data_IF_013259828444
#
_entry.id   IF_013259828444
#
_cell.length_a   1.000
_cell.length_b   1.000
_cell.length_c   1.000
_cell.angle_alpha   90.00
_cell.angle_beta   90.00
_cell.angle_gamma   90.00
#
_symmetry.space_group_name_H-M   'P 1'
#
loop_
_entity.id
_entity.type
_entity.pdbx_description
1 polymer ?
#
# COMPACT_ATOMS: atom_id res chain seq x y z
N UNK A 1 -2.25 -0.23 5.88
CA UNK A 1 -3.01 1.16 5.84
C UNK A 1 -2.18 2.06 7.10
N UNK A 2 -1.47 1.18 7.72
CA UNK A 2 0.02 1.65 8.69
C UNK A 2 0.33 3.72 8.53
N UNK A 3 0.80 3.65 7.53
CA UNK A 3 0.82 5.21 7.05
C UNK A 3 -0.19 5.84 7.50
N UNK A 4 -0.95 5.54 7.05
CA UNK A 4 -1.83 6.76 7.58
C UNK A 4 -2.43 7.07 8.73
N UNK A 5 -2.57 6.00 9.54
CA UNK A 5 -3.12 6.30 10.89
C UNK A 5 -1.92 6.17 12.11
N UNK A 6 -0.50 5.21 11.75
CA UNK A 6 0.48 5.59 12.17
C UNK A 6 1.45 6.42 12.51
N UNK A 7 1.62 6.69 11.06
CA UNK A 7 3.06 7.44 10.63
C UNK A 7 2.55 9.25 10.21
N UNK A 8 2.42 9.08 9.26
CA UNK A 8 2.35 10.80 9.01
C UNK A 8 0.96 11.01 7.78
N UNK A 9 -0.09 10.16 8.23
CA UNK A 9 -1.50 10.92 7.79
C UNK A 9 -2.46 11.64 8.69
N UNK A 10 -3.19 12.42 8.05
CA UNK A 10 -3.72 13.65 8.93
C UNK A 10 -3.82 13.44 10.16
N UNK A 11 -4.66 12.07 10.72
CA UNK A 11 -5.58 11.91 12.19
C UNK A 11 -4.43 10.62 12.69
N UNK A 12 -4.62 10.31 13.95
CA UNK A 12 -4.13 9.64 14.63
C UNK A 12 -5.02 9.03 15.27
N UNK A 13 -5.17 7.56 16.01
CA UNK A 13 -6.16 6.84 16.16
C UNK A 13 -5.52 6.84 18.00
N UNK A 14 -6.53 7.35 18.84
CA UNK A 14 -6.23 7.52 20.57
C UNK A 14 -6.85 6.89 21.37
N UNK A 15 -6.92 6.28 22.37
CA UNK A 15 -7.64 5.68 23.12
C UNK A 15 -8.38 7.02 23.97
N UNK A 16 -9.45 7.15 24.03
CA UNK A 16 -10.60 8.46 24.77
C UNK A 16 -10.58 7.94 26.01
N UNK A 17 -11.29 6.58 25.96
CA UNK A 17 -11.45 5.84 27.10
C UNK A 17 -11.18 4.51 27.05
N UNK A 18 -11.25 3.55 28.52
CA UNK A 18 -11.17 2.10 28.07
C UNK A 18 -12.13 1.44 27.04
N UNK A 19 -11.78 0.99 26.15
CA UNK A 19 -12.19 0.31 25.16
C UNK A 19 -13.36 1.41 23.81
N UNK A 20 -12.79 2.98 23.89
CA UNK A 20 -13.55 3.69 23.24
C UNK A 20 -12.00 4.26 22.80
N UNK A 21 -12.64 4.45 21.49
CA UNK A 21 -11.14 4.92 20.58
C UNK A 21 -11.40 6.04 19.58
N UNK A 22 -10.65 7.24 19.16
CA UNK A 22 -11.27 8.26 18.14
C UNK A 22 -10.55 8.86 17.35
N UNK A 23 -10.30 9.58 16.61
CA UNK A 23 -9.70 10.08 15.67
C UNK A 23 -8.94 11.43 16.12
N UNK A 24 -7.62 11.46 16.13
CA UNK A 24 -7.36 12.70 17.00
C UNK A 24 -6.37 13.43 15.35
N UNK A 25 -6.56 15.05 15.49
CA UNK A 25 -5.60 15.38 13.98
C UNK A 25 -4.27 15.65 14.91
N UNK A 26 -3.26 15.14 13.54
CA UNK A 26 -1.59 14.60 13.91
C UNK A 26 -1.07 16.02 13.57
N UNK A 27 -0.42 16.51 14.37
CA UNK A 27 0.77 18.32 14.45
C UNK A 27 1.55 18.28 13.57
N UNK A 28 2.09 16.96 12.87
CA UNK A 28 3.19 16.72 11.90
C UNK A 28 2.61 15.74 10.64
N UNK A 29 1.21 15.93 10.20
CA UNK A 29 0.76 14.90 9.03
C UNK A 29 1.36 15.98 8.11
N UNK A 30 1.72 15.06 7.08
CA UNK A 30 2.00 15.28 5.81
C UNK A 30 1.49 15.88 4.79
N UNK A 31 0.44 15.66 5.04
CA UNK A 31 -1.20 16.47 4.12
C UNK A 31 -1.20 17.80 4.38
N UNK A 32 -0.46 18.20 5.71
CA UNK A 32 -0.14 19.64 5.75
C UNK A 32 0.50 21.05 4.23
N UNK A 33 1.43 19.63 3.74
CA UNK A 33 2.26 20.49 2.62
C UNK A 33 2.31 19.73 1.30
N UNK A 34 0.81 18.54 1.42
CA UNK A 34 0.91 17.90 0.17
C UNK A 34 -0.42 17.27 0.18
N UNK A 35 -1.07 16.91 -1.00
CA UNK A 35 -2.18 15.74 -1.37
C UNK A 35 -1.55 14.50 -0.90
N UNK A 36 -1.99 13.62 -0.17
CA UNK A 36 -1.37 12.61 0.11
C UNK A 36 -2.72 11.18 -0.24
N UNK A 37 -2.19 10.20 -1.06
CA UNK A 37 -2.76 9.12 -1.63
C UNK A 37 -1.94 7.79 -0.89
N UNK A 38 -2.89 7.43 -0.27
CA UNK A 38 -2.88 5.69 0.21
C UNK A 38 -3.38 4.99 -0.09
N UNK A 39 -2.53 3.89 -0.35
CA UNK A 39 -2.78 2.43 -1.27
C UNK A 39 -2.88 1.24 -0.41
N UNK A 40 -2.99 0.34 -0.35
CA UNK A 40 -3.35 -0.89 0.06
C UNK A 40 -3.12 -1.79 -1.42
N UNK A 41 -1.79 -2.35 -1.28
CA UNK A 41 -1.27 -3.15 -2.30
C UNK A 41 -0.33 -4.25 -2.15
N UNK A 42 -0.24 -5.11 -2.65
CA UNK A 42 -1.18 -5.47 -3.65
C UNK A 42 -2.43 -6.36 -3.27
N UNK A 43 -3.04 -6.55 -4.19
CA UNK A 43 -4.65 -7.40 -4.12
C UNK A 43 -4.37 -8.44 -3.00
N UNK A 44 -5.30 -8.46 -2.01
CA UNK A 44 -5.06 -9.24 -0.50
C UNK A 44 -4.76 -8.23 0.27
N UNK A 45 -4.10 -7.20 0.27
CA UNK A 45 -3.34 -6.47 1.13
C UNK A 45 -4.83 -5.08 1.92
N UNK A 46 -4.59 -5.63 3.51
CA UNK A 46 -6.01 -4.54 3.86
C UNK A 46 -7.27 -4.04 3.40
N UNK A 47 -7.70 -3.27 2.86
CA UNK A 47 -9.06 -3.05 2.39
C UNK A 47 -8.88 -3.75 0.75
N UNK A 48 -7.25 -3.98 0.10
CA UNK A 48 -7.51 -4.36 -1.53
C UNK A 48 -8.14 -5.55 -1.31
N UNK A 49 -9.09 -6.41 -1.80
CA UNK A 49 -9.60 -7.65 -1.83
C UNK A 49 -10.30 -7.85 -3.30
N UNK A 50 -9.94 -9.11 -3.50
CA UNK A 50 -10.71 -9.92 -4.64
C UNK A 50 -12.50 -10.24 -4.13
N UNK A 51 -12.68 -11.33 -3.46
CA UNK A 51 -13.88 -12.16 -2.72
C UNK A 51 -13.96 -11.94 -1.46
N UNK A 52 -15.05 -10.76 -1.07
CA UNK A 52 -15.27 -10.84 0.53
C UNK A 52 -15.78 -12.18 1.08
N UNK A 53 -14.43 -12.51 1.98
CA UNK A 53 -14.25 -13.59 2.48
C UNK A 53 -14.68 -14.15 4.29
N UNK A 54 -15.48 -14.43 4.57
CA UNK A 54 -15.70 -14.78 5.95
C UNK A 54 -14.72 -15.62 6.86
N UNK A 55 -14.10 -14.80 7.69
CA UNK A 55 -12.77 -15.56 8.27
C UNK A 55 -12.53 -15.21 9.96
N UNK A 56 -11.94 -16.19 10.10
CA UNK A 56 -11.31 -15.84 11.39
C UNK A 56 -9.32 -15.47 11.95
N UNK A 57 -9.59 -14.23 12.24
CA UNK A 57 -8.09 -14.17 12.40
C UNK A 57 -7.58 -14.46 14.11
N UNK A 58 -7.03 -15.17 14.57
CA UNK A 58 -5.88 -14.99 15.89
C UNK A 58 -4.80 -14.32 16.03
N UNK A 59 -4.77 -13.53 16.71
CA UNK A 59 -3.92 -12.64 16.97
C UNK A 59 -2.71 -12.99 17.17
N UNK A 60 -3.06 -14.13 18.10
CA UNK A 60 -1.82 -15.16 18.93
C UNK A 60 -0.92 -15.66 18.08
N UNK A 61 -1.32 -16.31 16.84
CA UNK A 61 -0.27 -17.24 16.04
C UNK A 61 -0.15 -16.52 14.42
N UNK A 62 -1.00 -15.11 14.33
CA UNK A 62 -1.42 -14.56 12.85
C UNK A 62 -2.07 -15.74 11.88
N UNK A 63 -2.83 -16.15 12.37
CA UNK A 63 -3.27 -17.40 10.76
C UNK A 63 -4.70 -16.41 10.92
N UNK A 64 -5.18 -16.97 9.95
CA UNK A 64 -6.37 -17.09 9.02
C UNK A 64 -7.06 -17.96 8.69
N UNK A 65 -8.05 -17.93 9.13
CA UNK A 65 -8.71 -19.67 9.23
C UNK A 65 -10.21 -18.94 8.22
N UNK A 66 -10.26 -19.92 7.21
CA UNK A 66 -11.53 -19.60 6.25
C UNK A 66 -12.31 -21.65 6.08
N UNK A 67 -13.67 -22.01 6.66
CA UNK A 67 -14.20 -20.66 7.22
C UNK A 67 -14.06 -20.38 8.40
N UNK A 68 -15.03 -18.82 9.16
CA UNK A 68 -14.95 -18.33 10.20
C UNK A 68 -14.87 -19.70 11.50
N UNK A 69 -14.16 -19.57 12.49
CA UNK A 69 -14.27 -20.87 13.43
C UNK A 69 -14.44 -19.54 14.66
N UNK A 70 -15.28 -20.66 15.97
CA UNK A 70 -15.37 -20.06 17.08
C UNK A 70 -13.72 -20.15 17.91
N UNK A 71 -14.31 -18.97 18.77
CA UNK A 71 -13.17 -18.43 19.69
C UNK A 71 -12.26 -19.73 20.34
N UNK A 72 -11.74 -20.05 20.43
CA UNK A 72 -11.03 -20.92 21.66
C UNK A 72 -11.08 -20.78 22.63
N UNK A 73 -11.59 -22.13 23.66
CA UNK A 73 -11.52 -21.92 25.08
C UNK A 73 -10.12 -21.27 25.86
N UNK A 74 -8.67 -21.63 24.74
CA UNK A 74 -7.56 -21.49 25.44
C UNK A 74 -6.91 -20.01 25.62
N UNK A 75 -7.92 -19.27 25.26
CA UNK A 75 -7.50 -17.71 24.69
C UNK A 75 -8.39 -16.38 24.81
N UNK A 76 -8.03 -15.16 25.56
CA UNK A 76 -8.89 -14.56 25.41
C UNK A 76 -9.70 -13.97 24.30
N UNK A 77 -11.03 -13.24 24.68
CA UNK A 77 -11.70 -12.61 22.85
C UNK A 77 -11.13 -11.94 22.46
N UNK A 78 -10.27 -11.01 22.95
CA UNK A 78 -9.87 -9.84 22.39
C UNK A 78 -8.56 -10.46 21.58
N UNK A 79 -8.19 -11.42 21.43
CA UNK A 79 -6.98 -12.26 20.38
C UNK A 79 -7.79 -12.85 19.23
N UNK A 80 -8.89 -13.07 18.97
CA UNK A 80 -9.68 -13.18 18.06
C UNK A 80 -11.19 -12.79 17.32
N UNK A 81 -10.61 -12.50 16.33
CA UNK A 81 -11.21 -11.41 16.05
C UNK A 81 -12.00 -12.06 14.23
N UNK A 82 -13.68 -12.31 14.46
CA UNK A 82 -14.33 -12.52 13.13
C UNK A 82 -14.36 -11.29 12.11
N UNK A 83 -14.15 -11.60 11.00
CA UNK A 83 -14.66 -10.44 9.95
C UNK A 83 -14.20 -10.74 8.68
N UNK A 84 -14.64 -9.91 7.74
CA UNK A 84 -14.59 -10.44 6.06
C UNK A 84 -13.42 -9.73 5.36
N UNK A 85 -12.43 -11.01 5.21
CA UNK A 85 -11.01 -10.61 4.42
C UNK A 85 -11.44 -11.24 2.58
N UNK A 86 -10.14 -10.83 2.04
CA UNK A 86 -10.56 -11.44 0.82
C UNK A 86 -9.66 -13.08 0.54
N UNK A 87 -10.00 -13.40 -0.41
CA UNK A 87 -10.27 -14.92 -0.42
C UNK A 87 -8.76 -15.71 -0.11
N UNK A 88 -7.90 -14.93 0.09
CA UNK A 88 -6.34 -15.78 0.40
C UNK A 88 -6.09 -16.72 -0.67
N UNK A 89 -6.74 -16.58 -1.70
CA UNK A 89 -6.29 -17.32 -3.20
C UNK A 89 -5.07 -16.74 -3.76
N UNK A 90 -3.58 -17.46 -3.46
CA UNK A 90 -2.29 -16.88 -3.78
C UNK A 90 -2.15 -17.01 -5.31
N UNK A 91 -3.39 -17.32 -6.20
CA UNK A 91 -3.20 -16.99 -7.76
C UNK A 91 -3.63 -15.46 -8.13
N UNK A 92 -4.74 -15.19 -6.78
CA UNK A 92 -5.44 -13.51 -6.99
C UNK A 92 -4.63 -12.34 -6.55
N UNK A 93 -3.41 -13.05 -6.55
CA UNK A 93 -2.48 -11.60 -5.88
C UNK A 93 -1.49 -11.69 -6.54
N UNK A 94 -0.14 -10.65 -6.65
CA UNK A 94 0.75 -10.28 -7.22
C UNK A 94 1.93 -10.68 -6.56
N UNK A 95 2.15 -12.23 -7.42
CA UNK A 95 3.52 -12.97 -7.41
C UNK A 95 5.03 -12.75 -7.60
N UNK A 96 5.04 -11.19 -8.11
CA UNK A 96 6.35 -10.02 -8.52
C UNK A 96 6.49 -8.59 -8.19
N UNK A 97 6.95 -8.29 -7.57
CA UNK A 97 7.02 -6.76 -7.52
C UNK A 97 6.45 -6.12 -8.79
N UNK A 98 6.82 -6.36 -10.34
CA UNK A 98 6.56 -5.71 -11.37
C UNK A 98 5.24 -6.28 -11.48
N UNK A 99 4.11 -6.78 -11.04
CA UNK A 99 2.94 -7.54 -11.15
C UNK A 99 2.48 -6.13 -10.76
N UNK A 100 3.21 -5.99 -9.32
CA UNK A 100 2.10 -5.53 -8.24
C UNK A 100 2.29 -3.76 -8.84
N UNK A 101 3.68 -3.51 -9.36
CA UNK A 101 3.70 -1.82 -10.00
C UNK A 101 2.93 -1.67 -11.12
N UNK A 102 2.49 -2.81 -11.88
CA UNK A 102 1.61 -2.46 -13.29
C UNK A 102 1.04 -2.74 -12.68
N UNK A 103 -0.11 -2.96 -11.39
CA UNK A 103 -1.55 -3.08 -10.77
C UNK A 103 -1.48 -1.71 -10.59
N UNK A 104 -0.52 -0.61 -10.02
CA UNK A 104 -0.38 0.51 -8.95
C UNK A 104 -0.36 1.55 -10.42
N UNK A 105 0.55 1.43 -11.16
CA UNK A 105 0.00 2.10 -12.50
C UNK A 105 -1.48 1.58 -13.18
N UNK A 106 -2.12 0.92 -13.24
CA UNK A 106 -3.61 0.69 -13.94
C UNK A 106 -4.31 1.50 -12.77
N UNK A 107 -3.90 1.74 -11.41
CA UNK A 107 -5.06 2.39 -10.70
C UNK A 107 -4.87 3.59 -10.39
N UNK A 108 -3.67 4.14 -10.30
CA UNK A 108 -3.56 5.59 -10.83
C UNK A 108 -4.20 6.06 -12.17
N UNK A 109 -4.13 5.30 -13.23
CA UNK A 109 -4.97 5.67 -14.66
C UNK A 109 -6.14 5.22 -13.92
N UNK A 110 -6.32 4.66 -13.56
CA UNK A 110 -8.14 4.66 -13.46
C UNK A 110 -8.76 5.97 -12.16
N UNK A 111 -8.02 5.82 -11.48
CA UNK A 111 -8.01 6.91 -10.08
C UNK A 111 -8.19 8.42 -10.84
N UNK A 112 -6.99 8.68 -12.19
CA UNK A 112 -7.07 10.31 -12.29
C UNK A 112 -8.21 10.05 -13.50
N UNK A 113 -8.44 9.06 -14.05
CA UNK A 113 -10.01 9.35 -14.70
C UNK A 113 -11.11 9.43 -14.03
N UNK A 114 -11.38 8.31 -12.73
CA UNK A 114 -12.09 8.93 -11.64
C UNK A 114 -12.70 10.33 -11.40
N UNK A 115 -11.75 10.59 -11.13
CA UNK A 115 -10.96 12.15 -10.46
C UNK A 115 -10.00 13.07 -11.10
N UNK A 116 -11.14 13.59 -12.16
CA UNK A 116 -9.85 14.09 -12.98
C UNK A 116 -9.75 15.74 -12.55
N UNK A 117 -10.19 16.42 -11.63
CA UNK A 117 -9.69 17.27 -10.88
C UNK A 117 -8.13 17.36 -10.42
N UNK A 118 -8.11 16.27 -10.43
CA UNK A 118 -6.35 15.49 -9.23
C UNK A 118 -5.68 15.26 -10.81
N UNK A 119 -6.41 15.58 -11.91
CA UNK A 119 -5.78 14.90 -13.50
C UNK A 119 -4.84 16.44 -13.97
N UNK A 120 -3.34 16.33 -14.47
CA UNK A 120 -2.66 17.79 -15.12
C UNK A 120 -3.80 18.33 -16.16
N UNK A 121 -3.67 19.61 -15.96
CA UNK A 121 -4.53 19.60 -17.31
C UNK A 121 -3.81 19.82 -18.84
N UNK A 122 -4.32 19.74 -19.54
CA UNK A 122 -3.57 20.18 -21.21
C UNK A 122 -2.54 19.23 -21.35
N UNK A 123 -2.64 17.89 -21.14
CA UNK A 123 -2.18 16.62 -21.55
C UNK A 123 -0.39 16.63 -20.74
N UNK A 124 -0.60 17.65 -19.97
CA UNK A 124 0.55 17.49 -18.94
C UNK A 124 0.79 16.40 -17.87
N UNK A 125 1.83 15.96 -17.87
CA UNK A 125 2.77 15.02 -17.15
C UNK A 125 2.12 15.10 -15.42
N UNK A 126 1.37 13.86 -15.28
CA UNK A 126 0.91 13.97 -13.53
C UNK A 126 2.54 13.32 -13.11
N UNK A 127 2.66 14.64 -12.07
CA UNK A 127 4.05 14.49 -11.33
C UNK A 127 3.67 13.85 -9.95
N UNK A 128 4.39 12.68 -9.82
CA UNK A 128 4.13 11.73 -8.57
C UNK A 128 5.40 11.55 -7.64
N UNK A 129 4.78 12.15 -6.14
CA UNK A 129 6.07 11.68 -5.33
C UNK A 129 6.37 10.41 -4.65
N UNK A 130 6.49 9.40 -4.59
CA UNK A 130 6.16 7.76 -4.09
C UNK A 130 7.02 8.01 -3.13
N UNK A 131 6.88 7.28 -1.71
CA UNK A 131 6.91 7.29 -0.56
C UNK A 131 7.06 5.65 -0.47
N UNK A 132 7.69 5.18 0.54
CA UNK A 132 7.30 3.57 0.64
C UNK A 132 8.75 3.14 1.90
N UNK A 133 7.91 2.10 2.67
CA UNK A 133 9.13 1.89 3.97
C UNK A 133 9.52 -0.04 3.36
N UNK A 134 10.12 -0.37 4.53
CA UNK A 134 10.64 -1.73 4.40
C UNK A 134 10.44 -2.21 3.16
N UNK A 135 9.63 -3.46 2.62
CA UNK A 135 9.91 -4.07 1.60
C UNK A 135 9.31 -2.83 0.35
N UNK A 136 8.76 -1.73 0.77
CA UNK A 136 9.05 -1.02 -0.46
C UNK A 136 10.23 -0.20 -0.89
N UNK A 137 11.28 -0.26 -0.21
CA UNK A 137 12.58 -0.46 -0.87
C UNK A 137 12.83 -0.97 -2.07
N UNK A 138 11.59 -2.25 -2.27
CA UNK A 138 11.92 -3.21 -3.44
C UNK A 138 10.47 -2.88 -4.51
N UNK A 139 9.86 -1.91 -3.77
CA UNK A 139 8.41 -1.97 -5.37
C UNK A 139 9.28 -0.36 -5.30
N UNK A 140 9.46 0.61 -4.75
CA UNK A 140 9.79 1.93 -5.48
C UNK A 140 10.67 1.88 -6.20
N UNK A 141 11.66 1.10 -6.44
CA UNK A 141 12.79 1.63 -7.63
C UNK A 141 11.94 0.27 -8.65
N UNK A 142 11.15 -0.64 -8.52
CA UNK A 142 10.40 -1.10 -9.21
C UNK A 142 9.32 -0.09 -10.16
N UNK A 143 8.31 0.53 -9.23
CA UNK A 143 7.42 1.01 -10.36
C UNK A 143 7.84 1.91 -10.69
N UNK A 144 9.05 2.70 -10.20
CA UNK A 144 9.79 4.13 -11.34
C UNK A 144 10.16 3.53 -12.58
N UNK A 145 11.20 2.02 -12.45
CA UNK A 145 11.32 1.29 -13.76
C UNK A 145 10.21 1.29 -14.53
N UNK A 146 8.52 0.43 -14.18
CA UNK A 146 7.30 0.51 -14.98
C UNK A 146 6.72 1.71 -15.09
N UNK A 147 6.53 2.65 -14.71
CA UNK A 147 6.32 4.04 -14.75
C UNK A 147 7.12 4.25 -15.98
N UNK A 148 8.15 4.59 -15.94
CA UNK A 148 8.92 5.05 -17.12
C UNK A 148 8.86 4.68 -18.17
N UNK A 149 9.23 3.19 -18.57
CA UNK A 149 8.36 2.33 -19.51
C UNK A 149 7.06 2.21 -19.93
N UNK A 150 5.97 2.21 -19.36
CA UNK A 150 4.82 3.06 -19.50
C UNK A 150 4.80 3.96 -20.45
N UNK A 151 5.39 5.40 -19.83
CA UNK A 151 5.75 6.45 -20.47
C UNK A 151 6.35 6.66 -21.76
N UNK A 152 7.61 5.61 -21.81
CA UNK A 152 8.54 5.42 -23.08
C UNK A 152 7.60 5.02 -24.10
N UNK A 153 6.32 4.38 -23.87
CA UNK A 153 5.33 2.93 -24.81
C UNK A 153 4.22 3.91 -25.18
N UNK A 154 4.27 5.31 -24.50
CA UNK A 154 3.42 6.35 -24.69
C UNK A 154 3.85 7.21 -25.75
N UNK A 155 5.03 7.48 -25.82
CA UNK A 155 5.66 8.51 -26.49
C UNK A 155 6.20 8.16 -27.67
N UNK A 156 6.17 6.98 -27.97
CA UNK A 156 6.61 5.96 -29.17
C UNK A 156 4.84 5.31 -30.04
N UNK A 157 3.60 5.55 -29.13
CA UNK A 157 2.72 4.95 -29.86
C UNK A 157 1.84 3.96 -29.36
N UNK A 158 2.83 2.99 -28.89
CA UNK A 158 2.21 1.54 -28.51
C UNK A 158 1.27 1.46 -27.59
N UNK A 159 0.63 3.01 -26.80
CA UNK A 159 0.17 3.14 -25.75
C UNK A 159 -0.20 4.95 -25.97
N UNK A 160 -1.95 4.88 -26.28
CA UNK A 160 -2.73 5.45 -26.56
C UNK A 160 -2.82 6.76 -25.76
N UNK A 161 -1.91 7.82 -26.16
CA UNK A 161 -2.13 9.01 -25.57
C UNK A 161 -3.06 9.76 -24.74
N UNK A 162 -4.19 9.52 -25.74
CA UNK A 162 -5.66 9.92 -25.58
C UNK A 162 -6.34 8.97 -24.20
N UNK A 163 -6.16 7.99 -24.43
CA UNK A 163 -6.71 7.03 -23.26
C UNK A 163 -5.70 6.82 -21.52
N UNK A 164 -4.53 7.42 -22.12
CA UNK A 164 -3.55 6.97 -20.62
C UNK A 164 -2.57 8.36 -20.52
N UNK A 165 -2.65 8.52 -19.05
CA UNK A 165 -1.66 9.57 -18.61
C UNK A 165 -0.59 9.25 -18.46
N UNK A 166 0.30 10.34 -18.26
CA UNK A 166 1.64 10.14 -17.86
C UNK A 166 2.08 10.56 -16.73
N UNK A 167 3.00 8.63 -15.97
CA UNK A 167 3.22 9.20 -14.68
C UNK A 167 4.22 9.66 -14.57
N UNK A 168 4.94 10.53 -14.30
CA UNK A 168 5.99 11.17 -13.61
C UNK A 168 6.62 10.77 -12.68
N UNK A 169 7.52 10.14 -12.04
CA UNK A 169 8.27 10.13 -10.96
C UNK A 169 9.20 11.07 -10.56
N UNK A 170 8.83 12.12 -9.83
CA UNK A 170 9.54 12.98 -9.38
C UNK A 170 10.71 13.08 -8.33
N UNK A 171 10.54 12.48 -7.06
CA UNK A 171 10.83 11.65 -6.27
C UNK A 171 10.62 10.19 -5.77
N UNK A 172 11.63 9.44 -5.11
CA UNK A 172 11.80 8.23 -4.13
C UNK A 172 11.68 8.68 -3.23
N UNK A 173 11.22 8.71 -2.27
CA UNK A 173 11.34 8.15 -0.49
C UNK A 173 11.44 6.93 -0.43
N UNK A 174 12.70 6.32 0.39
CA UNK A 174 12.62 4.98 0.87
C UNK A 174 13.25 4.81 2.39
N UNK A 175 12.36 4.84 3.20
CA UNK A 175 11.93 5.03 4.37
C UNK A 175 12.65 3.20 5.28
N UNK A 176 13.68 3.43 5.76
CA UNK A 176 13.94 1.91 6.67
C UNK A 176 13.63 1.06 5.48
N UNK A 177 14.17 1.34 4.38
CA UNK A 177 14.05 0.03 3.00
C UNK A 177 14.80 -1.24 2.83
N UNK A 178 14.31 -2.55 2.47
CA UNK A 178 14.99 -3.49 1.99
C UNK A 178 15.54 -3.29 0.57
N UNK A 179 16.53 -2.64 0.29
CA UNK A 179 17.18 -2.32 -0.90
C UNK A 179 18.01 -3.09 -1.81
N UNK A 180 18.94 -4.23 -0.81
CA UNK A 180 19.92 -4.90 -1.51
C UNK A 180 20.03 -5.53 0.02
N UNK A 181 20.13 -6.76 0.06
CA UNK A 181 19.74 -7.94 0.79
C UNK A 181 21.37 -8.50 1.57
N UNK A 182 22.11 -8.28 0.06
CA UNK A 182 23.49 -9.13 0.33
C UNK A 182 24.06 -8.27 1.30
N UNK A 183 24.07 -6.28 0.42
CA UNK A 183 25.02 -5.40 1.94
C UNK A 183 24.08 -5.73 3.18
N UNK A 184 22.55 -5.22 3.24
CA UNK A 184 22.36 -5.56 4.59
C UNK A 184 22.28 -6.05 5.83
N UNK A 185 21.65 -7.44 5.09
CA UNK A 185 22.05 -8.87 6.28
C UNK A 185 22.82 -9.08 7.28
N UNK A 186 24.19 -8.95 6.15
CA UNK A 186 25.30 -8.84 7.47
C UNK A 186 25.57 -8.11 8.78
N UNK A 187 24.59 -6.77 8.72
CA UNK A 187 24.96 -6.07 9.62
C UNK A 187 23.64 -6.09 10.71
N UNK A 188 22.63 -6.76 10.48
CA UNK A 188 21.71 -7.44 11.29
C UNK A 188 22.18 -7.26 13.09
N UNK A 189 23.31 -8.67 12.59
CA UNK A 189 24.02 -8.94 13.72
C UNK A 189 24.49 -8.10 15.05
N UNK A 190 25.29 -7.12 14.14
CA UNK A 190 26.22 -5.43 14.55
C UNK A 190 25.44 -4.47 15.56
N UNK A 191 24.07 -4.86 14.64
CA UNK A 191 22.81 -3.96 15.65
C UNK A 191 22.06 -4.26 16.59
N UNK A 192 22.46 -5.92 16.71
CA UNK A 192 21.56 -6.25 17.96
C UNK A 192 22.35 -6.37 19.18
N UNK A 193 23.73 -6.20 19.05
CA UNK A 193 24.89 -6.46 20.54
C UNK A 193 24.85 -4.81 20.73
#
# INVERSE_FOLDING_TARGET
MIGLFNENGPCEVVQVAQGKFATEARDWGWDRGSNMLYIDQPNQVGFSYDTPTNCSLDLLTSNLYTPQQTLPNSQPANTFLNGTFSSLNVNNTANTTEIAGMAIWHMLQGFLGAFPQYAPNNRSAMNVHLFAESYGGKYGPAFATIWEEQNAKRANGTLSQSKTIEIKLKSLGIINGCVDDLIQAPYYPDFCS
#
